data_IF_288112101296
#
_entry.id   IF_288112101296
#
_cell.length_a   1.000
_cell.length_b   1.000
_cell.length_c   1.000
_cell.angle_alpha   90.00
_cell.angle_beta   90.00
_cell.angle_gamma   90.00
#
_symmetry.space_group_name_H-M   'P 1'
#
loop_
_entity.id
_entity.type
_entity.pdbx_description
1 polymer ?
#
# COMPACT_ATOMS: atom_id res chain seq x y z
N UNK A 1 10.08 25.54 2.13
CA UNK A 1 8.79 25.48 0.61
C UNK A 1 7.30 24.91 1.43
N UNK A 2 7.16 24.47 1.82
CA UNK A 2 6.01 23.62 3.10
C UNK A 2 5.38 25.16 3.76
N UNK A 3 6.63 25.86 4.32
CA UNK A 3 5.60 27.09 4.48
C UNK A 3 4.82 28.16 3.80
N UNK A 4 5.69 28.17 2.48
CA UNK A 4 4.96 29.18 1.54
C UNK A 4 3.46 28.43 1.09
N UNK A 5 3.28 27.16 1.43
CA UNK A 5 2.03 27.17 1.41
C UNK A 5 0.47 27.12 3.13
N UNK A 6 1.49 26.99 4.09
CA UNK A 6 0.98 27.07 5.15
C UNK A 6 1.32 25.88 5.79
N UNK A 7 1.69 24.85 5.23
CA UNK A 7 1.99 23.47 5.77
C UNK A 7 2.55 23.19 6.66
N UNK A 8 2.63 22.66 7.96
CA UNK A 8 3.14 22.75 9.43
C UNK A 8 2.80 21.33 9.68
N UNK A 9 3.89 20.91 11.11
CA UNK A 9 3.54 19.51 11.37
C UNK A 9 2.29 19.76 12.07
N UNK A 10 2.36 20.82 12.73
CA UNK A 10 0.66 20.83 13.69
C UNK A 10 -0.60 20.08 12.85
N UNK A 11 -0.77 21.41 11.67
CA UNK A 11 -1.90 21.07 10.27
C UNK A 11 -1.80 19.77 10.37
N UNK A 12 -0.75 18.79 9.75
CA UNK A 12 -0.81 17.78 9.83
C UNK A 12 -1.18 16.48 10.63
N UNK A 13 -0.88 16.96 11.78
CA UNK A 13 -1.06 16.32 13.09
C UNK A 13 -2.95 16.01 13.71
N UNK A 14 -3.09 17.49 13.42
CA UNK A 14 -4.14 17.63 13.56
C UNK A 14 -5.84 16.94 12.67
N UNK A 15 -5.28 17.43 11.21
CA UNK A 15 -5.78 16.71 10.22
C UNK A 15 -6.17 15.10 10.80
N UNK A 16 -5.10 14.57 11.15
CA UNK A 16 -4.81 13.04 11.49
C UNK A 16 -5.65 12.51 12.72
N UNK A 17 -5.59 13.28 13.71
CA UNK A 17 -6.10 13.45 14.93
C UNK A 17 -7.95 13.22 14.34
N UNK A 18 -8.18 14.36 13.39
CA UNK A 18 -9.88 14.83 13.51
C UNK A 18 -10.18 13.43 12.20
N UNK A 19 -9.36 12.95 11.05
CA UNK A 19 -9.55 11.81 10.13
C UNK A 19 -9.84 10.56 11.24
N UNK A 20 -9.16 9.78 12.74
CA UNK A 20 -9.19 9.11 13.17
C UNK A 20 -10.17 9.62 14.07
N UNK A 21 -10.80 10.11 14.39
CA UNK A 21 -11.68 10.76 15.00
C UNK A 21 -13.09 10.09 14.42
N UNK A 22 -13.25 11.20 13.14
CA UNK A 22 -14.11 10.77 11.84
C UNK A 22 -14.55 9.33 11.81
N UNK A 23 -13.08 8.44 11.34
CA UNK A 23 -13.11 7.16 10.92
C UNK A 23 -14.40 6.48 12.24
N UNK A 24 -13.86 6.58 13.72
CA UNK A 24 -14.04 6.08 14.82
C UNK A 24 -16.13 6.19 14.94
N UNK A 25 -16.47 7.64 14.32
CA UNK A 25 -17.56 8.63 14.26
C UNK A 25 -18.79 7.59 13.21
N UNK A 26 -17.71 7.11 11.74
CA UNK A 26 -18.22 6.60 10.95
C UNK A 26 -18.38 4.71 11.42
N UNK A 27 -17.61 4.73 11.92
CA UNK A 27 -18.25 3.13 12.71
C UNK A 27 -18.98 2.77 13.49
N UNK A 28 -19.96 4.36 14.30
CA UNK A 28 -20.59 4.36 15.74
C UNK A 28 -21.74 3.49 14.64
N UNK A 29 -21.86 4.77 13.41
CA UNK A 29 -22.99 5.01 12.35
C UNK A 29 -23.26 3.38 11.69
N UNK A 30 -22.27 2.66 11.77
CA UNK A 30 -21.55 1.75 10.95
C UNK A 30 -23.18 0.86 10.10
N UNK A 31 -24.82 0.57 10.93
CA UNK A 31 -25.35 0.14 10.40
C UNK A 31 -26.35 1.22 9.09
N UNK A 32 -26.00 2.48 9.34
CA UNK A 32 -25.90 3.25 8.23
C UNK A 32 -24.75 3.50 7.10
N UNK A 33 -23.56 3.81 7.33
CA UNK A 33 -22.53 4.10 6.72
C UNK A 33 -22.26 2.15 5.89
N UNK A 34 -22.21 1.16 6.28
CA UNK A 34 -21.85 -0.06 6.27
C UNK A 34 -20.30 -0.28 6.13
N UNK A 35 -19.61 0.61 7.14
CA UNK A 35 -18.50 0.51 7.42
C UNK A 35 -18.39 -0.65 8.60
N UNK A 36 -17.21 -1.33 8.34
CA UNK A 36 -16.61 -2.62 9.36
C UNK A 36 -15.08 -1.92 9.60
N UNK A 37 -14.52 -1.25 9.38
CA UNK A 37 -13.05 -1.22 9.45
C UNK A 37 -12.63 0.20 10.34
N UNK A 38 -11.60 0.06 11.18
CA UNK A 38 -11.10 1.03 11.49
C UNK A 38 -9.66 1.03 11.51
N UNK A 39 -8.80 1.93 11.13
CA UNK A 39 -7.61 2.08 9.83
C UNK A 39 -6.21 2.56 11.48
N UNK A 40 -5.32 1.70 11.25
CA UNK A 40 -4.65 1.37 12.65
C UNK A 40 -2.93 1.97 12.26
N UNK A 41 -2.98 1.96 11.13
CA UNK A 41 -1.77 1.73 10.50
C UNK A 41 -0.97 3.43 11.00
N UNK A 42 -0.58 3.47 12.24
CA UNK A 42 -0.27 5.13 12.45
C UNK A 42 0.73 6.06 11.29
N UNK A 43 2.04 5.76 10.95
CA UNK A 43 2.77 5.98 10.04
C UNK A 43 2.05 6.45 8.51
N UNK A 44 1.51 5.13 7.82
CA UNK A 44 0.79 5.59 6.41
C UNK A 44 -0.57 6.24 6.88
N UNK A 45 -1.18 6.66 8.14
CA UNK A 45 -2.03 8.18 8.54
C UNK A 45 -1.64 9.22 8.50
N UNK A 46 -0.14 9.57 9.13
CA UNK A 46 0.61 10.59 8.88
C UNK A 46 0.58 11.10 7.83
N UNK A 47 1.15 10.21 6.46
CA UNK A 47 1.85 10.22 4.87
C UNK A 47 0.57 10.68 4.81
N UNK A 48 -0.86 9.87 4.19
CA UNK A 48 -2.01 10.18 4.04
C UNK A 48 -2.21 11.86 4.20
N UNK A 49 -2.19 11.84 5.74
CA UNK A 49 -2.67 13.28 6.15
C UNK A 49 -2.54 14.53 5.61
N UNK A 50 -0.96 14.20 5.42
CA UNK A 50 0.18 15.29 5.09
C UNK A 50 -0.41 15.78 3.40
N UNK A 51 0.10 14.45 2.73
CA UNK A 51 -0.86 14.28 1.23
C UNK A 51 -2.12 15.39 0.75
N UNK A 52 -3.10 14.69 2.06
CA UNK A 52 -4.59 15.78 1.35
C UNK A 52 -4.05 16.94 2.04
N UNK A 53 -3.52 17.44 3.07
CA UNK A 53 -3.23 18.90 3.76
C UNK A 53 -2.75 19.79 2.51
N UNK A 54 -2.09 19.07 1.87
CA UNK A 54 -1.34 19.47 1.17
C UNK A 54 -2.05 20.04 -0.70
N UNK A 55 -3.07 18.86 -0.73
CA UNK A 55 -4.49 18.86 -1.72
C UNK A 55 -4.59 20.45 -1.45
N UNK A 56 -5.07 20.05 -0.17
CA UNK A 56 -6.41 21.23 0.16
C UNK A 56 -6.15 22.49 -0.25
N UNK A 57 -4.61 22.53 1.15
CA UNK A 57 -3.86 23.63 1.14
C UNK A 57 -3.38 24.48 -0.23
N UNK A 58 -3.12 23.64 -1.08
CA UNK A 58 -2.69 24.41 -2.43
C UNK A 58 -3.79 24.91 -3.25
N UNK A 59 -4.58 24.41 -2.89
CA UNK A 59 -5.96 24.42 -4.27
C UNK A 59 -6.80 25.14 -3.67
N UNK A 60 -7.01 25.07 -2.01
CA UNK A 60 -8.22 26.34 -1.09
C UNK A 60 -7.46 26.90 -0.30
N UNK A 61 -6.74 27.88 -0.78
CA UNK A 61 -5.97 29.03 0.18
C UNK A 61 -6.92 29.71 1.39
N UNK A 62 -8.39 29.58 0.82
CA UNK A 62 -9.04 29.91 1.99
C UNK A 62 -8.89 29.22 3.53
N UNK A 63 -8.65 28.04 3.34
CA UNK A 63 -8.60 26.87 4.40
C UNK A 63 -7.76 26.85 4.66
N UNK A 64 -6.44 27.28 4.77
CA UNK A 64 -5.06 27.13 5.26
C UNK A 64 -5.11 27.69 7.23
N UNK A 65 -6.16 27.21 8.01
CA UNK A 65 -6.70 27.22 9.10
C UNK A 65 -7.66 26.08 9.80
N UNK A 66 -8.36 25.80 11.07
CA UNK A 66 -8.59 25.35 11.16
C UNK A 66 -9.82 24.42 10.78
N UNK A 67 -10.69 25.26 9.51
CA UNK A 67 -11.66 24.61 9.09
C UNK A 67 -11.41 23.83 7.74
N UNK A 68 -10.17 24.34 7.14
CA UNK A 68 -9.15 23.03 6.34
C UNK A 68 -8.66 21.77 7.20
N UNK A 69 -8.19 22.05 7.89
CA UNK A 69 -7.54 21.15 8.81
C UNK A 69 -8.99 19.92 9.31
N UNK A 70 -10.35 20.34 9.57
CA UNK A 70 -11.48 19.56 9.52
C UNK A 70 -11.92 19.08 7.98
N UNK A 71 -12.01 19.76 7.54
CA UNK A 71 -12.14 19.42 5.99
C UNK A 71 -11.50 18.37 5.08
N UNK A 72 -10.23 18.26 5.56
CA UNK A 72 -8.97 17.18 5.64
C UNK A 72 -9.03 15.89 6.16
N UNK A 73 -9.44 16.55 7.56
CA UNK A 73 -9.71 15.27 8.42
C UNK A 73 -10.91 13.92 8.07
N UNK A 74 -11.87 14.99 7.69
CA UNK A 74 -13.45 14.29 7.00
C UNK A 74 -13.04 13.65 5.77
N UNK A 75 -12.54 14.60 4.66
CA UNK A 75 -11.99 13.67 3.53
C UNK A 75 -10.93 12.87 3.69
N UNK A 76 -9.82 12.61 5.04
CA UNK A 76 -9.12 11.68 4.70
C UNK A 76 -9.69 10.31 5.22
N UNK A 77 -10.30 10.78 6.78
CA UNK A 77 -11.30 9.50 7.59
C UNK A 77 -11.96 9.13 6.89
N UNK A 78 -12.68 9.83 6.17
CA UNK A 78 -13.74 8.77 5.07
C UNK A 78 -13.53 7.45 3.71
N UNK A 79 -11.82 8.47 3.25
CA UNK A 79 -10.67 7.49 2.24
C UNK A 79 -10.27 6.36 3.63
N UNK A 80 -9.65 6.50 4.58
CA UNK A 80 -9.00 5.56 5.74
C UNK A 80 -10.25 4.21 5.96
N UNK A 81 -11.31 4.68 6.16
CA UNK A 81 -12.76 4.28 6.63
C UNK A 81 -13.00 3.45 5.17
N UNK A 82 -13.44 4.23 3.74
CA UNK A 82 -14.27 3.08 2.97
C UNK A 82 -13.43 2.08 2.44
N UNK A 83 -11.67 2.69 2.21
CA UNK A 83 -10.66 1.59 1.17
C UNK A 83 -10.15 0.73 2.14
N UNK A 84 -10.14 0.81 3.04
CA UNK A 84 -9.56 -0.33 4.60
C UNK A 84 -10.92 -1.48 4.07
N UNK A 85 -12.44 -1.09 4.67
CA UNK A 85 -13.36 -1.77 4.36
C UNK A 85 -13.27 -2.96 3.17
N UNK A 86 -12.61 -1.82 2.14
CA UNK A 86 -12.74 -3.26 0.52
C UNK A 86 -11.80 -3.73 0.56
N UNK A 87 -11.13 -3.99 2.12
CA UNK A 87 -9.71 -4.95 1.67
C UNK A 87 -10.06 -6.05 2.43
N UNK A 88 -11.41 -6.05 3.39
CA UNK A 88 -12.04 -6.63 4.18
C UNK A 88 -12.02 -8.36 3.56
N UNK A 89 -13.22 -8.29 2.70
CA UNK A 89 -13.48 -10.29 1.76
C UNK A 89 -12.41 -9.98 1.15
N UNK A 90 -11.34 -9.78 0.70
CA UNK A 90 -10.22 -10.14 -0.07
C UNK A 90 -9.21 -10.86 1.53
N UNK A 91 -9.30 -10.23 2.93
CA UNK A 91 -8.03 -10.41 3.37
C UNK A 91 -8.85 -11.66 4.29
N UNK A 92 -10.22 -11.41 4.41
CA UNK A 92 -10.78 -12.95 5.01
C UNK A 92 -10.39 -14.51 3.78
N UNK A 93 -10.69 -14.08 2.77
CA UNK A 93 -10.81 -15.09 1.52
C UNK A 93 -8.88 -15.74 1.90
N UNK A 94 -8.27 -14.98 1.66
CA UNK A 94 -6.14 -14.91 1.66
C UNK A 94 -6.21 -15.26 3.72
N UNK A 95 -6.98 -15.92 4.25
CA UNK A 95 -6.85 -16.28 5.94
C UNK A 95 -7.50 -16.95 5.99
N UNK A 96 -8.59 -17.56 5.17
CA UNK A 96 -9.29 -18.46 5.15
C UNK A 96 -10.59 -18.21 5.93
N UNK A 97 -10.61 -17.11 6.29
CA UNK A 97 -11.44 -16.98 7.35
C UNK A 97 -10.94 -16.30 8.84
N UNK A 98 -9.47 -16.68 9.47
CA UNK A 98 -8.88 -16.95 10.10
C UNK A 98 -8.28 -15.32 10.58
N UNK A 99 -8.03 -15.21 10.02
CA UNK A 99 -7.09 -13.52 10.02
C UNK A 99 -7.72 -12.19 11.24
N UNK A 100 -8.83 -12.15 10.90
CA UNK A 100 -9.59 -10.64 11.62
C UNK A 100 -9.43 -9.89 11.83
N UNK A 101 -8.43 -9.51 10.55
CA UNK A 101 -8.56 -7.68 10.18
C UNK A 101 -8.70 -7.55 8.59
N UNK A 102 -8.73 -6.18 8.24
CA UNK A 102 -8.62 -5.33 7.01
C UNK A 102 -7.21 -4.93 6.60
N UNK A 103 -6.43 -4.42 5.53
CA UNK A 103 -5.56 -3.73 4.95
C UNK A 103 -5.81 -2.21 5.37
N UNK A 104 -4.93 -1.82 6.11
CA UNK A 104 -5.02 -0.12 5.95
C UNK A 104 -3.63 0.80 5.89
N UNK A 105 -3.30 0.92 4.40
CA UNK A 105 -1.95 0.76 3.61
C UNK A 105 -2.26 1.97 2.66
N UNK A 106 -1.83 2.15 1.62
CA UNK A 106 -1.30 3.16 0.54
C UNK A 106 -2.00 2.34 -0.80
N UNK A 107 -1.88 1.07 -0.90
CA UNK A 107 -2.99 -0.01 -2.15
C UNK A 107 -4.13 -0.05 -1.70
N UNK A 108 -5.12 -0.13 -0.74
CA UNK A 108 -6.12 -0.92 -0.44
C UNK A 108 -7.05 -1.21 -1.88
N UNK A 109 -7.02 0.26 -2.56
CA UNK A 109 -7.59 0.04 -4.14
C UNK A 109 -7.23 -0.62 -4.81
N UNK A 110 -5.79 -1.09 -5.02
CA UNK A 110 -5.10 -1.81 -5.44
C UNK A 110 -5.34 -3.45 -5.28
N UNK A 111 -5.18 -3.67 -3.68
CA UNK A 111 -5.59 -4.91 -3.44
C UNK A 111 -6.72 -5.35 -3.64
N UNK A 112 -7.80 -4.88 -3.51
CA UNK A 112 -8.94 -4.74 -3.96
C UNK A 112 -9.47 -5.14 -5.86
N UNK A 113 -8.84 -4.52 -6.22
CA UNK A 113 -8.82 -4.46 -7.77
C UNK A 113 -8.19 -5.57 -8.10
N UNK A 114 -6.95 -6.00 -7.58
CA UNK A 114 -6.07 -7.48 -7.64
C UNK A 114 -7.19 -8.27 -7.43
N UNK A 115 -7.35 -8.70 -6.35
CA UNK A 115 -8.95 -9.75 -5.96
C UNK A 115 -10.04 -9.91 -6.89
N UNK A 116 -10.01 -9.12 -7.58
CA UNK A 116 -11.59 -8.94 -8.62
C UNK A 116 -10.88 -9.37 -10.02
N UNK A 117 -9.89 -8.92 -10.47
CA UNK A 117 -9.24 -9.09 -11.67
C UNK A 117 -8.31 -10.57 -11.58
N UNK A 118 -7.73 -10.88 -10.84
CA UNK A 118 -6.76 -11.94 -10.64
C UNK A 118 -7.56 -13.30 -11.35
N UNK A 119 -8.61 -13.90 -10.78
CA UNK A 119 -8.94 -14.68 -11.28
C UNK A 119 -9.65 -14.57 -12.88
N UNK A 120 -9.76 -13.76 -13.81
CA UNK A 120 -9.89 -13.41 -14.87
C UNK A 120 -8.16 -13.81 -16.10
N UNK A 121 -7.25 -13.55 -15.32
CA UNK A 121 -5.65 -13.77 -15.68
C UNK A 121 -5.81 -14.88 -15.67
N UNK A 122 -5.64 -15.89 -14.77
CA UNK A 122 -5.29 -17.09 -14.27
C UNK A 122 -5.91 -17.83 -12.94
N UNK A 123 -5.70 -19.04 -12.82
CA UNK A 123 -6.09 -19.79 -11.80
C UNK A 123 -6.06 -19.94 -10.69
N UNK A 124 -6.19 -19.92 -9.34
CA UNK A 124 -6.17 -20.40 -8.14
C UNK A 124 -5.18 -21.77 -7.96
N UNK A 125 -5.47 -22.78 -8.50
CA UNK A 125 -4.49 -23.77 -8.79
C UNK A 125 -3.12 -23.94 -9.12
N UNK A 126 -3.18 -23.06 -10.02
CA UNK A 126 -1.85 -22.12 -10.63
C UNK A 126 -0.56 -21.30 -9.27
N UNK A 127 -1.39 -21.75 -8.44
CA UNK A 127 -0.37 -21.28 -7.21
C UNK A 127 1.33 -21.18 -7.66
N UNK A 128 1.87 -19.85 -6.98
CA UNK A 128 3.73 -20.00 -7.04
C UNK A 128 3.70 -21.15 -5.94
N UNK A 129 3.59 -21.79 -5.17
CA UNK A 129 3.83 -22.96 -4.47
C UNK A 129 3.79 -24.25 -5.27
N UNK A 130 2.81 -24.41 -6.05
CA UNK A 130 2.82 -25.46 -6.96
C UNK A 130 3.24 -25.27 -8.04
N UNK A 131 4.15 -24.80 -8.21
CA UNK A 131 5.08 -24.91 -9.42
C UNK A 131 6.13 -25.43 -9.20
N UNK A 132 6.28 -27.07 -10.13
CA UNK A 132 7.45 -28.12 -10.27
C UNK A 132 8.14 -27.56 -10.81
N UNK A 133 9.60 -27.46 -9.82
CA UNK A 133 10.80 -27.25 -10.03
C UNK A 133 11.44 -28.02 -10.69
N UNK A 134 12.59 -28.16 -12.34
CA UNK A 134 13.22 -29.15 -12.41
C UNK A 134 14.27 -29.11 -11.45
N UNK A 135 14.80 -30.62 -11.49
CA UNK A 135 15.69 -31.04 -10.02
C UNK A 135 16.86 -29.85 -9.68
N UNK A 136 17.10 -29.54 -10.67
CA UNK A 136 18.20 -28.83 -10.19
C UNK A 136 17.74 -27.14 -9.70
N UNK A 137 16.63 -26.82 -9.92
CA UNK A 137 16.29 -25.87 -9.50
C UNK A 137 15.45 -26.14 -8.68
N UNK A 138 15.56 -26.97 -8.04
CA UNK A 138 14.56 -26.97 -6.77
C UNK A 138 14.66 -26.39 -5.54
N UNK A 139 16.01 -25.71 -5.29
CA UNK A 139 16.75 -25.41 -4.60
C UNK A 139 15.72 -23.65 -4.53
N UNK A 140 15.38 -23.17 -5.79
CA UNK A 140 14.44 -22.22 -5.90
C UNK A 140 13.36 -22.49 -5.33
N UNK A 141 12.70 -23.11 -5.12
CA UNK A 141 11.38 -23.32 -3.91
C UNK A 141 11.71 -23.11 -2.45
N UNK A 142 13.32 -23.05 -2.03
CA UNK A 142 13.36 -22.42 -0.54
C UNK A 142 13.51 -20.58 -1.34
N UNK A 143 12.51 -20.54 -0.14
CA UNK A 143 12.07 -18.92 -0.29
C UNK A 143 13.31 -18.32 0.14
N UNK A 144 14.06 -18.36 1.25
CA UNK A 144 15.50 -17.35 1.50
C UNK A 144 16.50 -17.54 0.58
N UNK A 145 16.91 -18.61 -0.56
CA UNK A 145 17.32 -19.11 -1.13
C UNK A 145 17.28 -18.53 -3.14
N UNK A 146 15.61 -18.48 -3.15
CA UNK A 146 15.02 -17.68 -3.98
C UNK A 146 15.23 -16.24 -3.84
N UNK A 147 14.89 -15.44 -2.72
CA UNK A 147 15.11 -14.16 -2.89
C UNK A 147 16.43 -13.59 -2.53
N UNK A 148 17.11 -14.66 -2.40
CA UNK A 148 18.73 -14.12 -2.11
C UNK A 148 19.16 -14.31 -3.66
N UNK A 149 18.96 -14.70 -4.33
CA UNK A 149 19.42 -14.73 -5.51
C UNK A 149 18.47 -13.81 -6.41
N UNK A 150 17.13 -13.63 -6.45
CA UNK A 150 16.93 -12.59 -7.16
C UNK A 150 17.06 -11.05 -6.57
N UNK A 151 17.31 -11.22 -5.76
CA UNK A 151 17.94 -9.43 -5.05
C UNK A 151 19.69 -9.55 -5.49
N UNK A 152 20.29 -10.53 -5.64
CA UNK A 152 21.60 -10.55 -5.70
C UNK A 152 21.67 -10.04 -6.84
N UNK A 153 20.42 -10.45 -8.29
CA UNK A 153 20.72 -9.72 -9.54
C UNK A 153 20.00 -8.57 -9.80
N UNK A 154 19.11 -8.24 -8.82
CA UNK A 154 18.25 -6.77 -8.82
C UNK A 154 19.42 -5.64 -8.37
N UNK A 155 20.21 -5.69 -7.11
CA UNK A 155 21.21 -5.04 -6.67
C UNK A 155 22.20 -5.14 -7.11
N UNK A 156 22.21 -6.37 -7.74
CA UNK A 156 24.01 -6.80 -8.56
C UNK A 156 23.93 -5.29 -10.00
N UNK A 157 22.87 -6.01 -10.57
CA UNK A 157 22.78 -4.99 -11.63
C UNK A 157 22.77 -3.21 -11.28
N UNK A 158 21.90 -3.02 -10.60
CA UNK A 158 21.68 -1.63 -9.84
C UNK A 158 23.34 -1.15 -9.53
N UNK A 159 24.24 -1.54 -8.86
CA UNK A 159 25.19 -1.03 -7.94
C UNK A 159 26.42 -1.29 -9.14
N UNK A 160 26.38 -2.12 -10.55
CA UNK A 160 27.43 -2.36 -11.37
C UNK A 160 27.44 -0.86 -12.37
N UNK A 161 25.77 -0.72 -12.19
CA UNK A 161 25.62 0.48 -13.20
C UNK A 161 26.08 1.58 -12.70
N UNK A 162 25.15 1.88 -11.33
CA UNK A 162 26.30 3.19 -10.30
C UNK A 162 27.49 3.23 -9.99
N UNK A 163 28.57 1.97 -10.19
CA UNK A 163 29.64 1.62 -9.85
C UNK A 163 30.46 2.10 -8.85
N UNK A 164 31.39 1.38 -8.55
CA UNK A 164 32.33 1.34 -6.87
C UNK A 164 32.16 2.75 -5.92
N UNK A 165 33.06 3.41 -7.00
CA UNK A 165 33.22 5.10 -6.48
C UNK A 165 31.97 5.70 -6.00
N UNK A 166 30.89 5.52 -6.21
CA UNK A 166 29.75 5.92 -6.09
C UNK A 166 28.96 5.31 -5.05
N UNK A 167 28.89 4.29 -5.11
CA UNK A 167 28.53 2.93 -3.41
C UNK A 167 29.23 3.59 -2.82
N UNK A 168 30.75 3.77 -2.52
CA UNK A 168 31.21 4.54 -1.38
C UNK A 168 31.03 5.55 -0.92
N UNK A 169 30.82 6.65 -1.88
CA UNK A 169 30.53 7.92 -1.56
C UNK A 169 29.13 7.93 -0.79
N UNK A 170 28.25 6.94 -0.92
CA UNK A 170 26.58 6.91 -0.37
C UNK A 170 26.58 5.70 0.49
N UNK A 171 27.72 4.69 0.96
CA UNK A 171 27.78 4.06 2.19
C UNK A 171 28.71 3.99 2.98
N UNK A 172 29.02 4.68 4.23
CA UNK A 172 30.08 4.96 4.77
C UNK A 172 30.44 3.38 5.24
N UNK A 173 29.54 2.30 5.25
CA UNK A 173 30.09 0.62 5.82
C UNK A 173 31.27 0.27 4.63
N UNK A 174 31.00 0.61 3.32
CA UNK A 174 31.68 0.36 2.59
C UNK A 174 32.57 0.31 2.46
N UNK A 175 33.61 -0.37 3.24
CA UNK A 175 35.19 -0.09 3.81
C UNK A 175 36.14 -0.28 2.30
N UNK A 176 37.01 0.62 1.92
CA UNK A 176 38.19 0.16 1.21
C UNK A 176 38.96 -1.11 1.26
N UNK A 177 38.77 -1.79 2.15
CA UNK A 177 39.24 -2.95 2.11
C UNK A 177 38.07 -4.37 1.50
N UNK A 178 36.74 -4.09 1.28
CA UNK A 178 36.01 -4.67 1.03
C UNK A 178 35.79 -4.90 -0.66
N UNK A 179 35.84 -6.00 -1.29
CA UNK A 179 35.69 -6.26 -2.92
C UNK A 179 34.13 -5.78 -2.73
N UNK A 180 34.30 -4.97 -4.10
CA UNK A 180 32.89 -4.47 -4.40
C UNK A 180 31.63 -5.50 -4.79
N UNK A 181 32.13 -6.91 -5.56
CA UNK A 181 31.09 -7.86 -5.76
C UNK A 181 31.05 -8.57 -4.09
N UNK A 182 31.59 -8.61 -3.24
CA UNK A 182 31.27 -9.00 -1.80
C UNK A 182 30.32 -8.08 -0.97
N UNK A 183 30.42 -6.83 -1.53
CA UNK A 183 29.77 -5.54 -0.80
C UNK A 183 27.85 -5.98 -1.25
N UNK A 184 28.09 -6.36 -2.87
CA UNK A 184 26.66 -6.49 -3.46
C UNK A 184 26.10 -7.53 -3.22
N UNK A 185 26.91 -8.98 -2.54
CA UNK A 185 26.54 -9.82 -2.05
C UNK A 185 25.78 -10.01 -0.59
N UNK A 186 26.55 -9.22 -0.05
CA UNK A 186 26.02 -8.75 1.14
C UNK A 186 24.96 -8.27 1.76
N UNK A 187 24.50 -6.95 0.81
CA UNK A 187 23.85 -6.06 0.51
C UNK A 187 22.05 -7.16 0.47
N UNK A 188 22.41 -7.51 -0.62
CA UNK A 188 21.56 -8.92 -0.91
C UNK A 188 21.09 -9.69 -0.05
N UNK A 189 22.36 -10.15 0.71
CA UNK A 189 21.92 -11.20 1.55
C UNK A 189 21.35 -10.87 2.52
N UNK A 190 21.50 -9.52 3.20
CA UNK A 190 21.41 -8.77 3.97
C UNK A 190 19.48 -8.17 3.99
N UNK A 191 19.02 -8.22 2.80
CA UNK A 191 18.25 -7.95 2.55
C UNK A 191 16.93 -8.94 2.35
N UNK A 192 17.51 -10.08 2.30
CA UNK A 192 16.62 -11.44 2.62
C UNK A 192 16.52 -11.62 3.85
N UNK A 193 17.81 -11.71 4.67
CA UNK A 193 17.63 -11.78 6.35
C UNK A 193 16.34 -10.81 6.97
N UNK A 194 16.60 -9.49 6.30
CA UNK A 194 15.66 -8.32 7.48
C UNK A 194 14.26 -8.94 6.54
N UNK A 195 14.34 -9.39 5.02
CA UNK A 195 12.41 -9.62 5.10
C UNK A 195 12.23 -11.19 6.00
N UNK A 196 12.82 -11.90 6.09
CA UNK A 196 12.38 -13.30 7.09
C UNK A 196 12.12 -12.94 8.22
N UNK A 197 12.79 -11.90 9.04
CA UNK A 197 12.88 -11.26 10.29
C UNK A 197 11.46 -10.51 10.15
N UNK A 198 11.33 -9.50 9.49
CA UNK A 198 9.89 -8.56 9.18
C UNK A 198 8.88 -9.81 9.67
N UNK A 199 8.79 -10.73 7.98
CA UNK A 199 7.60 -11.64 8.17
C UNK A 199 7.41 -12.42 9.31
N UNK A 200 7.89 -12.82 9.90
CA UNK A 200 8.04 -13.65 11.35
C UNK A 200 7.62 -12.77 12.56
N UNK A 201 8.37 -11.66 12.31
CA UNK A 201 8.04 -9.98 13.68
C UNK A 201 6.12 -9.69 13.18
N UNK A 202 5.86 -9.79 12.10
CA UNK A 202 4.78 -9.58 12.00
C UNK A 202 3.90 -10.63 12.12
N UNK A 203 4.03 -12.10 12.17
CA UNK A 203 3.07 -13.25 12.57
C UNK A 203 2.71 -12.88 14.03
N UNK A 204 3.96 -12.71 15.16
CA UNK A 204 3.93 -12.59 16.48
C UNK A 204 3.14 -11.06 16.67
N UNK A 205 3.28 -10.08 15.79
CA UNK A 205 2.07 -9.09 16.02
C UNK A 205 0.98 -9.06 15.36
N UNK A 206 0.28 -9.75 14.92
CA UNK A 206 -0.81 -9.78 14.19
C UNK A 206 -1.63 -10.84 15.59
N UNK A 207 -0.94 -12.05 16.09
CA UNK A 207 -1.50 -12.35 17.08
C UNK A 207 -1.84 -11.62 18.64
N UNK A 208 -0.87 -10.96 18.85
CA UNK A 208 -1.27 -9.58 19.84
C UNK A 208 -2.14 -8.80 19.55
N UNK A 209 -2.15 -7.95 18.22
CA UNK A 209 -2.82 -6.75 17.76
C UNK A 209 -4.09 -7.45 18.04
N UNK A 210 -4.46 -8.36 17.52
CA UNK A 210 -5.90 -8.99 16.87
C UNK A 210 -6.42 -9.12 18.55
N UNK A 211 -5.98 -9.91 19.26
CA UNK A 211 -6.40 -10.10 20.95
C UNK A 211 -6.36 -8.90 21.31
N UNK A 212 -5.58 -8.11 21.94
CA UNK A 212 -5.24 -6.59 22.29
C UNK A 212 -6.86 -5.85 21.67
N UNK A 213 -7.06 -5.70 20.07
CA UNK A 213 -7.93 -4.88 19.26
C UNK A 213 -9.47 -5.37 19.73
N UNK A 214 -9.40 -7.11 20.19
CA UNK A 214 -10.64 -7.34 20.15
C UNK A 214 -11.25 -6.92 21.55
N UNK A 215 -10.46 -7.25 22.90
CA UNK A 215 -10.83 -6.24 24.03
C UNK A 215 -11.13 -5.08 24.11
N UNK A 216 -10.80 -4.24 23.06
CA UNK A 216 -11.29 -2.84 22.70
C UNK A 216 -12.56 -2.61 22.38
N UNK A 217 -12.22 -3.46 20.73
CA UNK A 217 -13.53 -3.79 19.91
C UNK A 217 -15.17 -4.00 20.77
N UNK A 218 -15.10 -5.05 21.37
CA UNK A 218 -16.21 -5.59 22.17
C UNK A 218 -16.62 -4.71 23.14
N UNK A 219 -16.08 -3.68 23.67
CA UNK A 219 -16.92 -2.78 24.32
C UNK A 219 -16.81 -1.31 23.86
N UNK A 220 -15.97 -0.96 23.17
CA UNK A 220 -16.43 0.88 22.51
C UNK A 220 -16.85 0.45 21.15
N UNK A 221 -16.21 -0.63 20.50
CA UNK A 221 -16.89 -0.70 18.79
C UNK A 221 -17.42 -2.07 18.76
N UNK A 222 -18.47 -2.30 18.66
CA UNK A 222 -18.67 -3.94 18.74
C UNK A 222 -19.16 -4.48 17.19
N UNK A 223 -17.78 -5.37 17.19
CA UNK A 223 -17.63 -6.33 15.34
C UNK A 223 -16.60 -4.82 14.42
N UNK A 224 -16.09 -3.91 14.99
CA UNK A 224 -14.91 -3.55 14.04
C UNK A 224 -13.86 -4.31 13.78
N UNK A 225 -13.40 -4.55 12.50
CA UNK A 225 -12.42 -4.69 12.16
C UNK A 225 -11.08 -3.90 12.14
N UNK A 226 -9.77 -4.30 12.70
CA UNK A 226 -8.56 -3.55 12.30
C UNK A 226 -7.94 -4.09 11.28
N UNK A 227 -8.29 -2.89 10.80
CA UNK A 227 -7.57 -1.87 8.96
C UNK A 227 -6.16 -1.64 9.72
N UNK A 228 -4.72 -2.60 9.37
CA UNK A 228 -3.28 -3.31 10.00
C UNK A 228 -2.44 -2.74 8.34
N UNK A 229 -1.26 -2.80 9.07
CA UNK A 229 -0.03 -2.83 7.76
C UNK A 229 -0.47 -4.12 7.26
N UNK A 230 0.18 -3.63 5.73
CA UNK A 230 -0.15 -4.97 4.25
C UNK A 230 1.33 -5.76 4.80
N UNK A 231 2.13 -5.31 5.91
CA UNK A 231 3.09 -6.45 5.62
C UNK A 231 2.01 -7.74 6.34
N UNK A 232 1.26 -7.61 7.33
CA UNK A 232 0.67 -8.97 8.11
C UNK A 232 -0.34 -9.90 7.12
N UNK A 233 -0.32 -9.31 6.19
CA UNK A 233 -0.89 -10.05 4.75
C UNK A 233 0.49 -11.07 4.26
N UNK A 234 1.67 -10.75 4.45
CA UNK A 234 2.67 -11.98 4.15
C UNK A 234 2.89 -12.94 4.53
N UNK A 235 2.26 -13.11 6.09
CA UNK A 235 2.11 -14.14 7.34
C UNK A 235 1.55 -15.36 6.84
N UNK A 236 0.34 -14.68 5.29
CA UNK A 236 -0.63 -16.09 5.15
C UNK A 236 -0.50 -16.55 3.78
N UNK A 237 0.91 -16.14 2.81
CA UNK A 237 1.07 -15.88 1.85
C UNK A 237 2.43 -16.92 1.63
N UNK A 238 2.61 -17.23 0.29
CA UNK A 238 3.97 -18.15 -0.24
C UNK A 238 5.17 -16.61 -0.03
N UNK A 239 5.96 -16.90 0.95
CA UNK A 239 6.85 -15.77 0.88
C UNK A 239 7.65 -15.31 -0.61
N UNK A 240 7.75 -16.74 -1.79
CA UNK A 240 7.83 -16.33 -3.18
C UNK A 240 6.81 -15.51 -3.82
N UNK A 241 5.42 -15.53 -3.50
CA UNK A 241 5.06 -14.37 -4.14
C UNK A 241 5.16 -12.96 -3.51
N UNK A 242 5.45 -12.53 -2.62
CA UNK A 242 5.92 -11.60 -2.18
C UNK A 242 7.27 -10.71 -2.64
N UNK A 243 8.40 -11.66 -3.23
CA UNK A 243 9.57 -11.97 -4.13
C UNK A 243 9.25 -11.67 -5.57
N UNK A 244 8.23 -12.10 -6.08
CA UNK A 244 7.68 -12.32 -7.60
C UNK A 244 6.96 -11.07 -7.20
N UNK A 245 6.08 -10.14 -6.75
CA UNK A 245 5.68 -9.40 -6.43
C UNK A 245 6.33 -7.79 -6.83
N UNK A 246 7.10 -7.88 -5.81
CA UNK A 246 8.26 -6.79 -5.63
C UNK A 246 9.27 -6.64 -7.02
N UNK A 247 9.34 -7.60 -7.54
CA UNK A 247 10.27 -7.90 -8.87
C UNK A 247 9.70 -7.81 -9.83
N UNK A 248 8.61 -7.90 -10.59
CA UNK A 248 8.06 -7.31 -11.60
C UNK A 248 7.46 -6.38 -11.49
N UNK A 249 6.74 -5.62 -10.17
CA UNK A 249 6.71 -4.22 -10.08
C UNK A 249 8.19 -3.09 -9.92
N UNK A 250 9.42 -3.81 -9.99
CA UNK A 250 10.35 -2.77 -10.04
C UNK A 250 10.80 -3.34 -11.73
N UNK A 251 10.38 -3.66 -12.60
CA UNK A 251 10.44 -4.31 -13.75
C UNK A 251 9.34 -3.00 -14.84
N UNK A 252 8.14 -2.79 -13.86
CA UNK A 252 7.36 -1.99 -14.30
C UNK A 252 7.58 -0.69 -14.27
N UNK A 253 8.22 -0.44 -12.97
CA UNK A 253 8.60 1.07 -12.55
C UNK A 253 9.82 1.54 -13.41
N UNK A 254 10.83 0.49 -13.55
CA UNK A 254 11.87 0.56 -14.90
C UNK A 254 11.28 0.81 -16.46
N UNK A 255 10.53 0.18 -16.56
CA UNK A 255 10.00 0.45 -18.07
C UNK A 255 9.39 1.89 -18.03
N UNK A 256 8.50 2.26 -17.06
CA UNK A 256 7.67 3.37 -16.99
C UNK A 256 8.88 4.67 -16.98
N UNK A 257 9.57 4.67 -16.09
CA UNK A 257 11.10 5.62 -16.13
C UNK A 257 11.67 5.90 -17.54
N UNK A 258 12.24 4.56 -17.85
CA UNK A 258 12.84 4.48 -19.21
C UNK A 258 11.35 5.46 -20.37
N UNK A 259 10.24 5.18 -20.32
CA UNK A 259 9.31 5.86 -21.11
C UNK A 259 9.56 7.41 -20.60
N UNK A 260 9.53 7.48 -19.51
CA UNK A 260 9.46 9.30 -18.69
C UNK A 260 10.67 9.90 -19.85
N UNK A 261 12.20 8.80 -19.71
CA UNK A 261 13.29 10.01 -20.14
C UNK A 261 12.81 9.94 -21.71
N UNK A 262 12.65 8.32 -22.26
CA UNK A 262 12.62 8.57 -23.98
C UNK A 262 11.30 9.45 -24.65
N UNK A 263 10.98 9.45 -24.14
CA UNK A 263 9.48 10.90 -24.21
C UNK A 263 9.71 12.40 -23.53
N UNK A 264 11.26 12.43 -23.19
CA UNK A 264 11.86 13.81 -22.72
C UNK A 264 10.25 14.34 -21.54
N UNK A 265 9.84 13.32 -20.93
CA UNK A 265 8.50 13.91 -19.72
C UNK A 265 9.38 14.94 -18.88
N UNK A 266 8.51 16.26 -18.88
CA UNK A 266 8.79 17.51 -18.22
C UNK A 266 8.94 17.34 -16.60
N UNK A 267 8.61 16.14 -16.15
CA UNK A 267 8.51 15.36 -14.99
C UNK A 267 9.12 14.32 -14.27
N UNK A 268 10.07 13.99 -14.44
CA UNK A 268 10.87 12.55 -13.91
C UNK A 268 10.85 12.15 -12.10
N UNK A 269 10.31 11.16 -11.71
CA UNK A 269 10.08 10.83 -10.67
C UNK A 269 10.29 9.55 -10.53
N UNK A 270 11.02 8.83 -9.35
CA UNK A 270 11.58 7.58 -9.11
C UNK A 270 10.20 7.16 -7.81
N UNK A 271 9.76 6.34 -8.07
CA UNK A 271 9.10 5.76 -7.26
C UNK A 271 9.89 5.37 -5.87
N UNK A 272 9.60 5.56 -4.05
CA UNK A 272 10.45 5.07 -3.16
C UNK A 272 10.29 3.89 -2.76
N UNK A 273 11.13 3.40 -1.95
CA UNK A 273 11.26 1.78 -1.93
C UNK A 273 9.46 1.08 -1.25
N UNK A 274 9.01 2.25 -0.68
CA UNK A 274 7.59 1.83 -0.23
C UNK A 274 6.61 1.87 -1.03
N UNK A 275 6.41 1.95 -2.09
CA UNK A 275 5.79 1.83 -2.94
C UNK A 275 6.21 0.53 -3.97
N UNK A 276 7.41 0.12 -4.60
CA UNK A 276 8.27 -0.37 -4.80
C UNK A 276 8.20 -1.83 -4.52
N UNK A 277 7.85 -1.96 -3.19
CA UNK A 277 8.43 -3.13 -2.43
C UNK A 277 6.73 -3.39 -1.99
N UNK A 278 6.28 -2.35 -0.74
CA UNK A 278 5.17 -2.96 -0.53
C UNK A 278 3.78 -2.90 -0.77
N UNK A 279 3.89 -2.00 -1.82
CA UNK A 279 2.29 -1.85 -2.72
C UNK A 279 2.89 -3.43 -3.79
N UNK A 280 3.69 -3.65 -4.30
CA UNK A 280 3.84 -4.43 -5.38
C UNK A 280 3.57 -5.85 -5.09
N UNK A 281 4.22 -6.54 -3.71
CA UNK A 281 4.43 -7.61 -2.86
C UNK A 281 2.98 -7.73 -2.01
N UNK A 282 2.13 -6.54 -2.24
CA UNK A 282 0.91 -7.01 -1.58
C UNK A 282 0.09 -7.65 -2.67
N UNK A 283 -0.12 -6.38 -3.88
CA UNK A 283 -0.53 -6.91 -4.84
C UNK A 283 -0.22 -8.03 -5.20
N UNK A 284 0.75 -8.91 -5.73
CA UNK A 284 1.09 -10.04 -5.97
C UNK A 284 -0.01 -11.07 -4.67
N UNK A 285 0.65 -11.12 -3.71
CA UNK A 285 -0.14 -11.72 -2.29
C UNK A 285 -1.46 -12.02 -2.77
N UNK A 286 -2.48 -11.18 -3.04
CA UNK A 286 -3.74 -11.31 -2.88
C UNK A 286 -4.34 -11.79 -4.89
N UNK A 287 -2.93 -11.51 -5.73
CA UNK A 287 -3.18 -11.58 -7.32
C UNK A 287 -3.09 -13.20 -7.10
N UNK A 288 -1.82 -14.07 -6.59
CA UNK A 288 -1.93 -15.22 -6.50
C UNK A 288 -2.34 -15.81 -6.07
N UNK A 289 -3.19 -15.91 -4.37
CA UNK A 289 -4.23 -16.69 -4.04
C UNK A 289 -5.35 -16.56 -4.92
N UNK A 290 -6.02 -15.84 -5.63
CA UNK A 290 -6.99 -15.87 -6.34
C UNK A 290 -6.47 -15.78 -7.90
N UNK A 291 -5.27 -15.49 -8.30
CA UNK A 291 -5.42 -16.30 -10.01
C UNK A 291 -3.88 -16.69 -10.29
N UNK A 292 -3.08 -17.36 -8.99
CA UNK A 292 -1.75 -18.04 -9.41
C UNK A 292 -1.30 -17.07 -9.88
N UNK A 293 0.11 -17.61 -9.92
CA UNK A 293 1.39 -16.95 -10.49
C UNK A 293 1.34 -16.22 -11.88
N UNK A 294 0.91 -16.41 -12.51
CA UNK A 294 0.37 -15.52 -13.51
C UNK A 294 -0.32 -13.91 -13.44
N UNK A 295 -1.47 -13.88 -12.56
CA UNK A 295 -2.20 -12.57 -12.14
C UNK A 295 -1.11 -11.99 -11.12
N UNK A 296 0.10 -13.28 -10.35
CA UNK A 296 0.88 -12.77 -9.24
C UNK A 296 2.24 -11.66 -9.75
N UNK A 297 2.50 -12.32 -11.25
CA UNK A 297 3.61 -11.34 -11.74
C UNK A 297 2.35 -9.91 -12.85
N UNK A 298 1.55 -10.50 -13.42
CA UNK A 298 0.73 -9.14 -14.36
C UNK A 298 0.55 -8.17 -13.40
N UNK A 299 -0.09 -8.33 -12.48
CA UNK A 299 -0.96 -7.14 -11.78
C UNK A 299 -0.01 -6.23 -11.21
N UNK A 300 1.08 -6.70 -10.03
CA UNK A 300 2.51 -5.73 -9.86
C UNK A 300 3.14 -5.08 -10.99
N UNK A 301 3.48 -5.64 -11.97
CA UNK A 301 4.51 -5.47 -13.60
C UNK A 301 3.28 -4.22 -13.83
N UNK A 302 2.01 -4.39 -13.91
CA UNK A 302 0.93 -2.94 -14.45
C UNK A 302 0.93 -1.71 -13.63
N UNK A 303 0.77 -2.22 -12.16
CA UNK A 303 1.07 -1.33 -11.27
C UNK A 303 2.37 -0.50 -10.77
N UNK A 304 3.19 -1.33 -11.06
CA UNK A 304 4.52 -0.56 -11.08
C UNK A 304 4.89 0.87 -12.15
N UNK A 305 4.00 0.37 -13.44
CA UNK A 305 3.59 1.47 -14.40
C UNK A 305 2.63 2.86 -14.04
N UNK A 306 1.71 1.86 -13.48
CA UNK A 306 0.52 3.17 -13.10
C UNK A 306 1.60 4.12 -12.19
N UNK A 307 1.94 3.38 -11.10
CA UNK A 307 3.18 3.97 -9.76
C UNK A 307 3.77 5.36 -9.86
N UNK A 308 4.56 4.99 -11.34
CA UNK A 308 5.80 6.17 -11.81
C UNK A 308 4.95 6.97 -12.77
N UNK A 309 3.83 6.72 -13.32
CA UNK A 309 3.02 7.43 -14.59
C UNK A 309 2.29 8.17 -13.67
N UNK A 310 1.09 7.68 -13.15
CA UNK A 310 0.02 8.40 -12.70
C UNK A 310 0.97 9.18 -11.60
N UNK A 311 2.21 8.81 -10.84
CA UNK A 311 3.00 9.56 -9.48
C UNK A 311 3.70 11.14 -10.35
N UNK A 312 3.83 10.84 -11.86
CA UNK A 312 4.61 11.96 -12.56
C UNK A 312 3.38 12.96 -12.70
N UNK A 313 2.15 12.68 -13.19
CA UNK A 313 1.17 13.71 -13.68
C UNK A 313 0.16 14.17 -12.01
N UNK A 314 0.77 13.24 -10.78
CA UNK A 314 0.55 13.92 -9.90
C UNK A 314 1.27 15.25 -9.12
N UNK A 315 2.52 15.07 -9.18
CA UNK A 315 4.26 15.13 -8.99
C UNK A 315 3.60 16.80 -9.88
N UNK A 316 3.54 16.52 -11.25
CA UNK A 316 2.80 17.75 -11.75
C UNK A 316 1.89 18.55 -11.54
N UNK A 317 0.85 17.90 -11.05
CA UNK A 317 -0.45 19.10 -11.05
C UNK A 317 -0.35 18.90 -9.39
N UNK A 318 0.27 19.03 -8.59
CA UNK A 318 0.32 19.13 -7.12
C UNK A 318 1.81 20.04 -7.10
N UNK A 319 2.22 20.66 -7.95
CA UNK A 319 3.39 21.39 -8.29
C UNK A 319 5.01 20.73 -7.06
N UNK A 320 4.92 19.60 -7.06
CA UNK A 320 5.96 18.99 -6.35
C UNK A 320 7.62 18.92 -7.04
N UNK A 321 7.24 18.90 -8.44
CA UNK A 321 8.06 18.81 -9.16
C UNK A 321 9.75 19.84 -8.72
N UNK A 322 9.29 20.79 -8.36
CA UNK A 322 10.71 21.19 -7.58
C UNK A 322 11.28 20.96 -6.37
N UNK A 323 10.38 20.42 -5.43
CA UNK A 323 9.80 19.48 -4.30
C UNK A 323 10.69 18.29 -3.82
N UNK A 324 11.66 17.25 -4.97
CA UNK A 324 12.17 16.18 -5.79
C UNK A 324 11.19 15.26 -5.67
N UNK A 325 9.65 15.26 -5.89
CA UNK A 325 8.73 14.43 -5.74
C UNK A 325 7.74 13.79 -5.34
N UNK A 326 7.39 12.71 -5.90
CA UNK A 326 6.20 12.18 -5.07
C UNK A 326 6.10 10.76 -4.45
N UNK A 327 5.35 10.21 -3.76
CA UNK A 327 5.65 8.81 -2.99
C UNK A 327 5.53 7.88 -3.94
N UNK A 328 4.69 8.08 -5.10
CA UNK A 328 4.68 6.82 -6.03
C UNK A 328 3.63 5.72 -5.91
N UNK A 329 3.40 5.51 -4.35
CA UNK A 329 2.11 4.41 -4.26
C UNK A 329 1.06 4.54 -5.54
N UNK A 330 0.23 3.59 -5.17
CA UNK A 330 -0.62 3.32 -5.94
C UNK A 330 -1.85 3.89 -5.91
N UNK A 331 -2.63 4.06 -4.60
CA UNK A 331 -3.78 4.64 -4.33
C UNK A 331 -3.17 6.38 -4.67
N UNK A 332 -1.93 6.73 -4.11
CA UNK A 332 -1.52 8.16 -4.55
C UNK A 332 -1.92 8.34 -5.92
N UNK A 333 -1.18 7.38 -6.59
CA UNK A 333 -1.06 7.41 -8.28
C UNK A 333 -2.37 7.55 -9.33
N UNK A 334 -3.24 7.13 -8.54
CA UNK A 334 -4.96 6.88 -9.17
C UNK A 334 -5.56 7.89 -8.52
N UNK A 335 -6.07 6.89 -6.51
CA UNK A 335 -7.46 7.73 -6.19
C UNK A 335 -7.27 9.06 -6.06
N UNK A 336 -6.10 9.33 -5.28
CA UNK A 336 -5.70 11.25 -5.23
C UNK A 336 -5.18 11.85 -5.79
N UNK A 337 -4.73 11.24 -7.45
CA UNK A 337 -5.19 11.92 -8.75
C UNK A 337 -6.01 12.64 -9.14
N UNK A 338 -7.22 11.34 -8.97
CA UNK A 338 -8.91 12.01 -8.63
C UNK A 338 -9.42 13.09 -7.67
N UNK A 339 -8.81 13.00 -6.76
CA UNK A 339 -8.94 13.65 -5.56
C UNK A 339 -8.27 14.86 -6.13
N UNK A 340 -7.18 14.98 -6.43
CA UNK A 340 -6.63 16.28 -6.72
C UNK A 340 -7.51 17.40 -7.67
N UNK A 341 -7.39 16.39 -8.55
CA UNK A 341 -7.94 17.19 -9.90
C UNK A 341 -10.03 17.40 -8.84
N UNK A 342 -10.46 17.30 -8.87
CA UNK A 342 -11.74 17.34 -8.55
C UNK A 342 -11.81 18.24 -7.42
N UNK A 343 -10.88 18.39 -6.42
CA UNK A 343 -10.29 19.34 -5.16
C UNK A 343 -10.16 20.81 -6.06
N UNK A 344 -8.88 20.79 -7.34
CA UNK A 344 -8.63 21.94 -7.98
C UNK A 344 -9.82 22.47 -8.69
N UNK A 345 -10.52 22.02 -9.23
CA UNK A 345 -11.35 22.87 -9.77
C UNK A 345 -12.88 22.90 -9.26
N UNK A 346 -13.02 22.28 -8.05
CA UNK A 346 -14.21 22.38 -7.63
C UNK A 346 -14.35 22.90 -6.22
N UNK A 347 -12.91 22.86 -5.99
CA UNK A 347 -12.57 23.31 -4.74
C UNK A 347 -13.38 22.88 -3.55
N UNK A 348 -13.88 23.73 -2.03
CA UNK A 348 -15.36 23.15 -1.29
C UNK A 348 -16.29 22.02 -2.22
N UNK A 349 -17.15 22.15 -2.93
CA UNK A 349 -18.05 21.48 -3.20
C UNK A 349 -17.52 19.97 -3.59
N UNK A 350 -16.22 20.18 -4.33
CA UNK A 350 -14.81 18.73 -4.58
C UNK A 350 -14.57 18.18 -3.46
N UNK A 351 -14.32 18.73 -2.64
CA UNK A 351 -14.12 17.84 -1.01
C UNK A 351 -15.70 17.32 -0.65
N UNK A 352 -16.36 17.80 -0.68
CA UNK A 352 -17.76 17.03 -0.44
C UNK A 352 -18.33 16.28 -1.59
N UNK A 353 -17.95 16.81 -2.65
CA UNK A 353 -18.75 15.36 -3.53
C UNK A 353 -17.21 13.97 -3.09
N UNK A 354 -15.82 14.63 -3.04
CA UNK A 354 -15.27 13.08 -2.75
C UNK A 354 -15.30 12.52 -1.97
N UNK A 355 -16.14 12.88 -0.66
CA UNK A 355 -16.50 12.30 0.70
C UNK A 355 -17.89 11.54 0.12
N UNK A 356 -18.92 12.23 -0.43
CA UNK A 356 -20.22 11.70 -1.16
C UNK A 356 -19.91 10.51 -1.93
N UNK A 357 -19.05 10.30 -2.57
CA UNK A 357 -18.37 9.58 -3.68
C UNK A 357 -18.10 8.27 -3.08
N UNK A 358 -17.56 8.60 -2.02
CA UNK A 358 -16.62 7.75 -1.81
C UNK A 358 -17.71 6.52 -0.65
N UNK A 359 -18.41 7.49 0.54
CA UNK A 359 -19.34 6.77 1.21
C UNK A 359 -20.47 5.86 0.64
N UNK A 360 -21.10 6.42 -0.68
CA UNK A 360 -21.44 5.61 -2.20
C UNK A 360 -21.16 4.10 -1.97
N UNK A 361 -19.88 3.81 -1.76
CA UNK A 361 -18.74 2.61 -2.21
C UNK A 361 -19.34 1.68 -1.22
N UNK A 362 -19.57 1.79 0.10
CA UNK A 362 -19.93 0.69 1.04
C UNK A 362 -21.43 0.48 1.33
N UNK A 363 -22.21 1.40 0.35
CA UNK A 363 -23.40 0.80 0.33
C UNK A 363 -23.71 -0.10 -0.73
N UNK A 364 -22.46 0.07 -2.11
CA UNK A 364 -22.56 -0.79 -3.41
C UNK A 364 -22.34 -1.99 -2.84
N UNK A 365 -21.05 -2.01 -2.17
CA UNK A 365 -20.48 -3.08 -1.46
C UNK A 365 -21.98 -4.44 -0.53
N UNK A 366 -22.45 -3.62 -0.06
CA UNK A 366 -23.35 -4.50 1.05
C UNK A 366 -24.70 -4.66 0.00
N UNK A 367 -24.86 -3.85 -0.86
CA UNK A 367 -25.67 -4.46 -1.70
C UNK A 367 -25.68 -5.73 -2.18
N UNK A 368 -24.71 -5.70 -2.88
CA UNK A 368 -24.15 -6.67 -3.73
C UNK A 368 -23.54 -8.10 -2.93
N UNK A 369 -23.59 -7.95 -1.45
CA UNK A 369 -22.97 -8.58 -0.25
C UNK A 369 -24.38 -9.96 -0.10
N UNK A 370 -23.95 -10.75 0.76
CA UNK A 370 -25.10 -11.42 1.91
C UNK A 370 -25.15 -10.57 2.90
N UNK A 371 -25.97 -10.02 3.00
CA UNK A 371 -26.61 -8.99 3.70
C UNK A 371 -26.47 -10.10 5.33
N UNK A 372 -26.84 -10.96 5.65
CA UNK A 372 -26.63 -11.44 7.08
C UNK A 372 -25.50 -11.45 7.67
N UNK A 373 -24.11 -12.04 6.58
CA UNK A 373 -22.73 -11.97 6.61
C UNK A 373 -22.16 -10.89 6.76
N UNK A 374 -22.32 -10.19 5.57
CA UNK A 374 -21.57 -8.79 5.25
C UNK A 374 -20.89 -7.87 6.72
N UNK A 375 -21.44 -8.41 7.67
CA UNK A 375 -20.85 -7.90 9.36
C UNK A 375 -20.13 -8.47 9.83
N UNK A 376 -20.29 -10.06 9.94
CA UNK A 376 -19.60 -11.25 10.25
C UNK A 376 -17.99 -11.70 9.74
N UNK A 377 -18.26 -11.19 8.38
CA UNK A 377 -16.84 -11.51 7.24
C UNK A 377 -15.65 -10.74 8.05
N UNK A 378 -14.53 -11.20 8.03
CA UNK A 378 -13.71 -10.50 8.90
C UNK A 378 -13.68 -11.18 10.65
N UNK A 379 -14.35 -11.54 11.00
CA UNK A 379 -14.80 -11.66 12.62
C UNK A 379 -13.68 -13.05 12.84
N UNK A 380 -12.82 -13.43 13.73
CA UNK A 380 -12.73 -14.45 13.86
C UNK A 380 -14.40 -14.92 14.91
N UNK A 381 -14.51 -16.80 14.47
CA UNK A 381 -15.96 -17.38 14.84
C UNK A 381 -15.27 -16.92 16.13
N UNK A 382 -15.97 -17.07 17.37
CA UNK A 382 -15.79 -17.24 18.61
C UNK A 382 -16.25 -18.80 18.78
N UNK A 383 -15.60 -19.93 18.79
CA UNK A 383 -15.64 -20.76 18.98
C UNK A 383 -14.74 -21.30 19.89
N UNK A 384 -14.93 -21.12 20.93
CA UNK A 384 -14.31 -21.87 22.74
C UNK A 384 -15.35 -21.38 23.54
#
# INVERSE_FOLDING_TARGET
>A
ALENIGLSAAWTMTSLLLAFIWNIILLIFRKFTKLRTLLLTGHIMVQQATTVTWIVFLFIPGLRNIWGAVAVGILIGTYQAVFSNLTVEPTDRLTDGEGGFAIGHQQMFAIWLADKIAPKIGKKEDSIENIKLPGFLQMFSDNVVSTSVLMFIFFGIIMLVLGEDFMRSLDDTFSQTTAFGFYIFSKALSFTVYLNVLQAGVRMFVAELTESFKGISDKLLPGAIPAVDCAVAYGFAPANAVTVGFFCGALGQFLAIAGLLIFHSPVMIIAGFVPLFFDNASIAVYANHRGGVKAAMILPFISGIIQVLGGAVCAYVLQLVAFGGWHGNFDFSTIFLAVSYIVKYLKIPGVILCVIAMLVIPQIQYAKSDKEKYFTVGQKDDEY
#
